data_IF_425416638293
#
_entry.id   IF_425416638293
#
_cell.length_a   1.000
_cell.length_b   1.000
_cell.length_c   1.000
_cell.angle_alpha   90.00
_cell.angle_beta   90.00
_cell.angle_gamma   90.00
#
_symmetry.space_group_name_H-M   'P 1'
#
loop_
_entity.id
_entity.type
_entity.pdbx_description
1 polymer ?
#
# COMPACT_ATOMS: atom_id res chain seq x y z
N UNK A 1 13.18 -3.83 -12.25
CA UNK A 1 12.02 -2.57 -12.07
C UNK A 1 10.94 -3.84 -12.95
N UNK A 2 10.02 -4.04 -12.72
CA UNK A 2 8.84 -4.94 -13.59
C UNK A 2 7.89 -4.06 -13.74
N UNK A 3 7.62 -3.17 -15.04
CA UNK A 3 6.73 -2.63 -15.60
C UNK A 3 5.38 -3.36 -15.27
N UNK A 4 4.57 -2.51 -14.80
CA UNK A 4 3.59 -3.65 -15.33
C UNK A 4 2.96 -3.51 -16.34
N UNK A 5 2.72 -4.79 -16.91
CA UNK A 5 1.62 -4.75 -18.38
C UNK A 5 0.61 -4.19 -18.41
N UNK A 6 0.23 -2.75 -19.01
CA UNK A 6 -1.03 -2.71 -19.52
C UNK A 6 -1.40 -3.55 -20.72
N UNK A 7 -1.50 -4.93 -20.17
CA UNK A 7 -2.38 -5.71 -21.33
C UNK A 7 -3.49 -5.40 -20.68
N UNK A 8 -4.86 -4.26 -21.06
CA UNK A 8 -6.22 -4.54 -21.31
C UNK A 8 -6.48 -4.75 -22.58
N UNK A 9 -7.42 -5.96 -21.70
CA UNK A 9 -7.77 -6.97 -23.43
C UNK A 9 -8.24 -5.97 -24.43
N UNK A 10 -8.17 -6.75 -25.49
CA UNK A 10 -8.41 -5.74 -27.04
C UNK A 10 -10.08 -6.23 -27.05
N UNK A 11 -10.46 -6.64 -26.29
CA UNK A 11 -11.90 -7.28 -26.71
C UNK A 11 -13.30 -6.28 -26.13
N UNK A 12 -12.62 -5.07 -26.83
CA UNK A 12 -14.62 -4.71 -26.62
C UNK A 12 -15.59 -4.66 -27.03
N UNK A 13 -16.55 -5.79 -26.73
CA UNK A 13 -17.55 -5.28 -26.66
C UNK A 13 -18.56 -4.45 -25.68
N UNK A 14 -18.63 -3.64 -26.88
CA UNK A 14 -19.60 -2.42 -26.20
C UNK A 14 -21.23 -2.46 -25.50
N UNK A 15 -20.93 -3.68 -25.27
CA UNK A 15 -22.93 -4.28 -24.31
C UNK A 15 -22.25 -4.69 -23.40
N UNK A 16 -20.94 -4.67 -22.91
CA UNK A 16 -20.78 -5.09 -20.81
C UNK A 16 -20.13 -4.03 -20.61
N UNK A 17 -21.06 -3.21 -19.62
CA UNK A 17 -21.20 -2.12 -19.56
C UNK A 17 -20.22 -2.49 -17.67
N UNK A 18 -19.02 -2.77 -17.61
CA UNK A 18 -18.55 -2.43 -16.54
C UNK A 18 -18.02 -1.35 -15.98
N UNK A 19 -18.44 -0.72 -14.81
CA UNK A 19 -17.59 0.30 -14.70
C UNK A 19 -17.56 0.74 -13.53
N UNK A 20 -16.44 1.11 -12.93
CA UNK A 20 -15.71 1.44 -12.04
C UNK A 20 -15.88 2.26 -11.11
N UNK A 21 -16.21 1.86 -10.21
CA UNK A 21 -16.83 2.31 -8.69
C UNK A 21 -15.35 2.75 -7.94
N UNK A 22 -15.11 3.91 -6.94
CA UNK A 22 -13.93 4.14 -6.23
C UNK A 22 -14.19 3.72 -5.23
N UNK A 23 -13.97 2.82 -4.05
CA UNK A 23 -14.37 2.39 -2.67
C UNK A 23 -12.98 3.27 -1.55
N UNK A 24 -13.15 4.41 -1.62
CA UNK A 24 -12.43 5.10 -0.87
C UNK A 24 -13.03 5.36 0.47
N UNK A 25 -12.79 5.25 1.49
CA UNK A 25 -13.46 5.71 3.21
C UNK A 25 -13.27 6.91 2.81
N UNK A 26 -14.86 7.63 2.80
CA UNK A 26 -15.38 8.42 3.24
C UNK A 26 -14.91 9.73 3.67
N UNK A 27 -14.41 9.34 4.55
CA UNK A 27 -13.91 10.57 6.03
C UNK A 27 -12.51 10.74 5.29
N UNK A 28 -12.16 10.20 4.74
CA UNK A 28 -10.74 10.94 3.62
C UNK A 28 -10.25 11.66 3.01
N UNK A 29 -10.00 12.99 3.01
CA UNK A 29 -10.28 13.71 1.81
C UNK A 29 -8.72 14.20 1.50
N UNK A 30 -8.06 14.30 0.50
CA UNK A 30 -7.50 14.32 -0.26
C UNK A 30 -7.79 16.17 -0.70
N UNK A 31 -6.91 16.69 -0.11
CA UNK A 31 -6.62 18.29 -0.82
C UNK A 31 -5.22 18.69 -1.02
N UNK A 32 -4.79 19.00 -2.11
CA UNK A 32 -3.28 19.54 -2.52
C UNK A 32 -1.92 18.58 -2.04
N UNK A 33 -2.37 17.58 -1.74
CA UNK A 33 -1.53 16.49 -1.66
C UNK A 33 -1.12 16.39 0.01
N UNK A 34 -2.05 16.90 0.98
CA UNK A 34 -2.51 16.93 2.22
C UNK A 34 -4.07 15.42 2.18
N UNK A 35 -3.86 14.51 3.20
CA UNK A 35 -4.83 13.67 3.48
C UNK A 35 -5.14 14.07 4.91
N UNK A 36 -6.64 14.93 4.78
CA UNK A 36 -7.11 15.30 6.04
C UNK A 36 -8.48 13.83 6.52
N UNK A 37 -8.34 13.73 8.02
CA UNK A 37 -9.27 12.75 7.88
C UNK A 37 -10.08 13.71 8.86
N UNK A 38 -11.68 13.20 8.48
CA UNK A 38 -12.68 13.84 9.52
C UNK A 38 -12.75 12.68 10.86
N UNK A 39 -12.90 13.32 11.70
CA UNK A 39 -13.41 12.97 13.28
C UNK A 39 -14.88 12.35 12.96
N UNK A 40 -15.04 11.19 13.53
CA UNK A 40 -16.18 10.22 13.59
C UNK A 40 -16.87 10.91 15.03
N UNK A 41 -18.26 11.12 14.72
CA UNK A 41 -18.97 12.10 15.82
C UNK A 41 -18.97 10.94 16.85
N UNK A 42 -18.98 10.93 17.93
CA UNK A 42 -18.79 10.14 19.46
C UNK A 42 -20.10 9.39 19.40
N UNK A 43 -20.86 9.56 19.10
CA UNK A 43 -22.20 8.57 19.00
C UNK A 43 -22.28 7.25 18.36
N UNK A 44 -21.28 7.06 17.58
CA UNK A 44 -20.72 5.82 16.38
C UNK A 44 -21.65 4.79 17.58
N UNK A 45 -22.33 4.01 17.84
CA UNK A 45 -22.62 2.96 18.28
C UNK A 45 -21.59 1.67 18.21
N UNK A 46 -21.29 1.49 16.36
CA UNK A 46 -20.58 -0.11 16.79
C UNK A 46 -19.28 0.36 15.55
N UNK A 47 -18.79 1.26 15.26
CA UNK A 47 -18.05 1.14 14.10
C UNK A 47 -18.61 1.38 12.80
N UNK A 48 -19.76 1.77 13.00
CA UNK A 48 -20.88 2.03 12.09
C UNK A 48 -20.13 2.57 10.71
N UNK A 49 -18.86 3.84 10.91
CA UNK A 49 -18.51 4.98 10.12
C UNK A 49 -17.42 4.03 9.68
N UNK A 50 -17.95 4.93 8.22
CA UNK A 50 -16.37 4.16 7.09
C UNK A 50 -15.14 4.14 7.93
N UNK A 51 -14.48 3.06 7.64
CA UNK A 51 -13.27 2.51 8.48
C UNK A 51 -11.62 3.33 7.45
N UNK A 52 -10.84 3.71 8.43
CA UNK A 52 -9.91 5.11 7.87
C UNK A 52 -8.57 3.77 8.02
N UNK A 53 -8.12 3.48 6.19
CA UNK A 53 -7.11 2.72 6.05
C UNK A 53 -5.49 3.49 5.58
N UNK A 54 -5.09 3.54 5.93
CA UNK A 54 -3.47 4.50 5.45
C UNK A 54 -2.33 3.24 5.05
N UNK A 55 -1.83 3.15 3.67
CA UNK A 55 -1.33 2.16 3.80
C UNK A 55 0.20 2.83 3.91
N UNK A 56 1.65 2.49 4.03
CA UNK A 56 2.58 3.34 4.28
C UNK A 56 3.30 3.42 3.12
N UNK A 57 4.22 4.40 2.70
CA UNK A 57 5.18 4.20 1.30
C UNK A 57 6.43 3.85 1.87
N UNK A 58 6.47 2.87 1.72
CA UNK A 58 7.82 2.24 1.84
C UNK A 58 9.06 1.74 0.57
N UNK A 59 10.03 2.54 0.78
CA UNK A 59 10.36 2.42 -0.64
C UNK A 59 10.82 0.96 -1.25
N UNK A 60 11.61 0.78 0.15
CA UNK A 60 11.52 -0.95 -0.61
C UNK A 60 11.75 -1.90 0.28
N UNK A 61 10.86 -3.02 0.57
CA UNK A 61 11.07 -4.11 1.61
C UNK A 61 11.93 -5.30 0.91
N UNK A 62 12.75 -5.45 1.82
CA UNK A 62 13.71 -6.81 1.09
C UNK A 62 14.21 -7.56 2.35
N UNK A 63 14.04 -8.64 1.81
CA UNK A 63 14.85 -10.15 3.04
C UNK A 63 15.96 -10.31 2.79
N UNK A 64 16.75 -10.50 3.31
CA UNK A 64 18.23 -11.36 3.03
C UNK A 64 18.98 -12.51 4.15
N UNK A 65 19.33 -13.63 3.24
CA UNK A 65 19.75 -14.49 3.95
C UNK A 65 21.32 -14.52 4.25
N UNK A 66 22.06 -14.78 5.30
CA UNK A 66 23.19 -14.77 5.48
C UNK A 66 23.87 -16.23 6.45
N UNK A 67 24.73 -16.53 5.88
CA UNK A 67 25.58 -17.89 7.18
C UNK A 67 26.07 -16.70 7.88
N UNK A 68 25.80 -16.45 9.08
CA UNK A 68 26.87 -15.75 10.00
C UNK A 68 28.27 -16.53 9.93
N UNK A 69 29.40 -15.82 9.77
CA UNK A 69 30.66 -16.00 10.06
C UNK A 69 30.98 -15.96 11.50
N UNK A 70 32.14 -17.06 11.76
CA UNK A 70 32.77 -16.80 12.80
C UNK A 70 33.90 -15.59 13.39
N UNK A 71 33.62 -14.77 14.74
CA UNK A 71 34.02 -13.77 14.55
C UNK A 71 35.83 -13.83 15.00
N UNK A 72 36.14 -15.00 14.97
CA UNK A 72 37.88 -15.23 14.96
C UNK A 72 38.16 -15.22 13.60
N UNK A 73 37.56 -15.18 12.64
CA UNK A 73 37.55 -15.42 11.51
C UNK A 73 37.26 -13.85 10.87
N UNK A 74 36.84 -13.04 11.25
CA UNK A 74 36.70 -11.73 11.14
C UNK A 74 37.63 -10.93 11.78
N UNK A 75 38.28 -11.47 12.64
CA UNK A 75 39.94 -10.83 13.61
C UNK A 75 41.12 -11.40 12.58
N UNK A 76 40.82 -12.54 12.07
CA UNK A 76 42.36 -12.62 11.20
C UNK A 76 42.20 -11.51 9.80
N UNK A 77 41.11 -11.67 9.22
CA UNK A 77 41.01 -10.88 7.66
C UNK A 77 41.07 -9.44 7.80
N UNK A 78 41.39 -8.29 8.73
CA UNK A 78 41.40 -7.21 9.44
C UNK A 78 42.82 -7.18 10.22
N UNK A 79 43.65 -6.31 9.06
CA UNK A 79 44.92 -6.08 9.64
C UNK A 79 45.44 -4.89 10.88
#
# INVERSE_FOLDING_TARGET
MKNASSDCSKDCNNNDGDWYEPAYSTRLNYESGTRNVFPSDSSDPMGMIDPIWTQSNWRTTRLRAYIVQDAVSDCLVLP
#
